data_IF_975572832518
#
_entry.id   IF_975572832518
#
_cell.length_a   1.000
_cell.length_b   1.000
_cell.length_c   1.000
_cell.angle_alpha   90.00
_cell.angle_beta   90.00
_cell.angle_gamma   90.00
#
_symmetry.space_group_name_H-M   'P 1'
#
loop_
_entity.id
_entity.type
_entity.pdbx_description
1 polymer ?
#
# COMPACT_ATOMS: atom_id res chain seq x y z
N UNK A 1 -3.90 -13.07 10.73
CA UNK A 1 -4.63 -13.95 9.47
C UNK A 1 -5.42 -15.00 10.15
N UNK A 2 -6.34 -15.47 9.45
CA UNK A 2 -6.64 -16.53 9.90
C UNK A 2 -6.09 -17.93 9.18
N UNK A 3 -5.19 -18.80 10.32
CA UNK A 3 -4.39 -19.26 9.51
C UNK A 3 -4.77 -21.16 9.77
N UNK A 4 -6.46 -21.17 10.46
CA UNK A 4 -6.90 -22.61 11.19
C UNK A 4 -7.51 -23.03 9.63
N UNK A 5 -6.84 -24.41 9.57
CA UNK A 5 -6.69 -24.77 8.29
C UNK A 5 -8.88 -25.47 8.29
N UNK A 6 -9.47 -25.98 9.29
CA UNK A 6 -10.50 -26.12 9.72
C UNK A 6 -11.64 -25.04 8.85
N UNK A 7 -11.24 -23.67 9.18
CA UNK A 7 -12.25 -22.60 8.07
C UNK A 7 -12.02 -22.61 6.93
N UNK A 8 -10.95 -23.05 6.31
CA UNK A 8 -10.39 -22.73 5.11
C UNK A 8 -11.25 -24.29 4.37
N UNK A 9 -11.08 -25.15 5.18
CA UNK A 9 -11.96 -25.97 4.46
C UNK A 9 -13.29 -26.38 4.35
N UNK A 10 -13.90 -25.82 5.38
CA UNK A 10 -15.18 -25.27 5.52
C UNK A 10 -16.04 -24.60 4.51
N UNK A 11 -15.02 -23.24 4.15
CA UNK A 11 -15.46 -22.32 3.26
C UNK A 11 -15.29 -23.09 1.93
N UNK A 12 -14.37 -23.82 1.43
CA UNK A 12 -14.36 -24.57 0.21
C UNK A 12 -15.28 -25.08 -0.12
N UNK A 13 -15.89 -26.33 1.15
CA UNK A 13 -17.03 -27.13 0.87
C UNK A 13 -18.15 -26.01 0.38
N UNK A 14 -18.35 -25.00 1.77
CA UNK A 14 -19.41 -24.40 1.44
C UNK A 14 -19.45 -23.75 -0.08
N UNK A 15 -18.60 -23.00 -0.92
CA UNK A 15 -17.89 -22.70 -2.13
C UNK A 15 -18.24 -23.59 -3.03
N UNK A 16 -18.13 -24.91 -3.18
CA UNK A 16 -18.88 -26.55 -4.01
C UNK A 16 -19.94 -26.68 -4.07
N UNK A 17 -20.79 -26.36 -2.73
CA UNK A 17 -22.09 -26.36 -2.50
C UNK A 17 -23.20 -25.83 -2.65
N UNK A 18 -23.06 -24.23 -2.90
CA UNK A 18 -23.55 -23.01 -2.97
C UNK A 18 -24.61 -23.11 -3.31
N UNK A 19 -25.97 -22.90 -2.75
CA UNK A 19 -27.33 -23.11 -3.75
C UNK A 19 -27.27 -21.49 -4.74
N UNK A 20 -28.07 -21.80 -6.09
CA UNK A 20 -27.99 -20.42 -6.75
C UNK A 20 -28.39 -19.20 -6.41
N UNK A 21 -29.33 -19.31 -4.92
CA UNK A 21 -29.89 -17.91 -4.32
C UNK A 21 -28.52 -17.39 -3.39
N UNK A 22 -27.68 -17.54 -3.00
CA UNK A 22 -26.93 -17.45 -2.02
C UNK A 22 -25.82 -16.87 -3.14
N UNK A 23 -24.90 -15.37 -2.56
CA UNK A 23 -23.64 -14.90 -2.79
C UNK A 23 -22.82 -15.16 -1.62
N UNK A 24 -21.86 -15.19 -2.04
CA UNK A 24 -20.63 -14.97 -1.16
C UNK A 24 -19.57 -14.01 -1.45
N UNK A 25 -19.44 -12.45 -0.62
CA UNK A 25 -18.61 -11.79 -0.53
C UNK A 25 -17.33 -12.28 0.62
N UNK A 26 -16.03 -12.05 0.06
CA UNK A 26 -14.58 -12.21 1.17
C UNK A 26 -14.15 -11.08 0.65
N UNK A 27 -13.85 -10.56 1.98
CA UNK A 27 -12.85 -9.32 2.06
C UNK A 27 -11.53 -10.23 3.29
N UNK A 28 -10.62 -9.60 2.48
CA UNK A 28 -9.43 -10.28 3.10
C UNK A 28 -8.18 -9.16 2.59
N UNK A 29 -7.50 -9.11 3.67
CA UNK A 29 -6.16 -8.41 3.19
C UNK A 29 -4.93 -8.80 3.32
N UNK A 30 -4.98 -10.13 2.43
CA UNK A 30 -3.94 -11.38 1.79
C UNK A 30 -4.94 -11.99 1.26
N UNK A 31 -3.73 -13.21 -0.19
CA UNK A 31 -4.74 -13.87 -0.57
C UNK A 31 -5.10 -14.96 0.68
N UNK A 32 -6.21 -15.69 0.50
CA UNK A 32 -5.89 -16.92 1.33
C UNK A 32 -5.86 -17.95 0.88
N UNK A 33 -5.43 -19.31 1.13
CA UNK A 33 -5.12 -20.07 0.47
C UNK A 33 -5.89 -21.55 0.28
N UNK A 34 -7.28 -20.33 -0.67
CA UNK A 34 -8.53 -21.00 -1.52
C UNK A 34 -8.12 -21.44 -2.74
N UNK A 35 -8.75 -22.66 -2.92
CA UNK A 35 -8.60 -23.30 -4.48
C UNK A 35 -9.29 -22.55 -5.48
N UNK A 36 -9.20 -21.70 -5.72
CA UNK A 36 -10.40 -21.20 -6.31
C UNK A 36 -10.69 -20.89 -8.05
N UNK A 37 -9.57 -21.86 -8.52
CA UNK A 37 -8.83 -21.68 -9.58
C UNK A 37 -10.06 -22.16 -10.91
N UNK A 38 -11.34 -23.37 -10.22
CA UNK A 38 -12.09 -23.64 -11.08
C UNK A 38 -13.08 -22.77 -10.95
N UNK A 39 -13.47 -21.60 -10.18
CA UNK A 39 -14.63 -20.94 -10.06
C UNK A 39 -13.89 -19.65 -10.92
N UNK A 40 -12.91 -19.53 -10.87
CA UNK A 40 -12.32 -18.62 -12.29
C UNK A 40 -12.77 -19.19 -13.58
N UNK A 41 -12.65 -20.47 -14.11
CA UNK A 41 -12.70 -20.92 -14.89
C UNK A 41 -13.96 -21.10 -15.54
N UNK A 42 -14.89 -20.91 -14.49
CA UNK A 42 -16.16 -21.00 -14.80
C UNK A 42 -16.97 -19.72 -14.86
N UNK A 43 -16.52 -18.64 -14.84
CA UNK A 43 -16.55 -17.02 -14.84
C UNK A 43 -17.52 -17.12 -13.16
N UNK A 44 -17.31 -17.91 -12.39
CA UNK A 44 -18.07 -17.76 -11.05
C UNK A 44 -17.52 -16.98 -9.89
N UNK A 45 -16.24 -16.36 -10.23
CA UNK A 45 -15.42 -15.29 -9.52
C UNK A 45 -15.30 -13.98 -9.93
N UNK A 46 -15.52 -13.18 -9.02
CA UNK A 46 -15.24 -11.82 -9.00
C UNK A 46 -14.09 -11.79 -8.38
N UNK A 47 -13.19 -11.04 -8.65
CA UNK A 47 -11.92 -10.73 -7.97
C UNK A 47 -11.32 -9.01 -8.22
N UNK A 48 -11.52 -8.41 -7.09
CA UNK A 48 -11.13 -6.97 -7.16
C UNK A 48 -10.05 -7.03 -6.23
N UNK A 49 -8.73 -6.34 -6.89
CA UNK A 49 -7.35 -6.17 -6.37
C UNK A 49 -6.86 -4.86 -5.89
N UNK A 50 -6.47 -4.94 -5.33
CA UNK A 50 -5.83 -3.57 -4.73
C UNK A 50 -5.78 -2.12 -5.99
N UNK A 51 -5.08 -2.53 -7.16
CA UNK A 51 -5.55 -2.00 -8.31
C UNK A 51 -6.67 -1.67 -8.77
N UNK A 52 -7.64 -2.52 -8.57
CA UNK A 52 -8.82 -1.74 -9.29
C UNK A 52 -9.30 -1.31 -8.30
N UNK A 53 -9.19 -0.77 -7.01
CA UNK A 53 -9.78 0.18 -5.68
C UNK A 53 -9.13 1.29 -6.32
N UNK A 54 -7.92 1.64 -7.24
CA UNK A 54 -7.16 2.98 -7.05
C UNK A 54 -8.54 3.59 -8.16
N UNK A 55 -8.50 4.99 -7.14
CA UNK A 55 -9.78 6.12 -8.19
C UNK A 55 -8.96 6.51 -9.14
N UNK A 56 -9.65 6.75 -10.14
CA UNK A 56 -8.88 7.29 -11.00
C UNK A 56 -9.23 8.76 -11.19
N UNK A 57 -8.63 9.80 -11.50
CA UNK A 57 -8.68 11.17 -11.39
C UNK A 57 -9.85 11.73 -11.49
N UNK A 58 -10.94 11.46 -12.26
CA UNK A 58 -12.20 11.22 -12.58
C UNK A 58 -13.07 11.10 -10.86
N UNK A 59 -12.60 9.88 -10.68
CA UNK A 59 -13.41 9.45 -9.19
C UNK A 59 -13.08 10.08 -8.14
N UNK A 60 -11.80 10.54 -8.02
CA UNK A 60 -10.74 11.24 -7.24
C UNK A 60 -11.37 12.49 -7.23
N UNK A 61 -12.00 13.11 -8.18
CA UNK A 61 -12.10 14.80 -8.30
C UNK A 61 -13.85 14.84 -8.06
N UNK A 62 -14.67 13.56 -7.82
CA UNK A 62 -15.96 13.30 -7.85
C UNK A 62 -15.96 13.30 -6.34
N UNK A 63 -15.01 12.09 -5.47
CA UNK A 63 -15.35 11.86 -4.11
C UNK A 63 -14.95 13.42 -3.49
N UNK A 64 -13.64 14.21 -3.75
CA UNK A 64 -13.14 15.13 -3.28
C UNK A 64 -13.52 16.53 -3.25
N UNK A 65 -14.39 16.57 -4.24
CA UNK A 65 -15.62 17.95 -4.16
C UNK A 65 -16.90 17.47 -4.17
N UNK A 66 -17.66 16.27 -4.49
CA UNK A 66 -18.91 16.29 -4.66
C UNK A 66 -19.26 15.28 -3.00
N UNK A 67 -18.19 14.56 -2.61
CA UNK A 67 -18.35 13.92 -1.52
C UNK A 67 -17.85 14.19 -0.18
N UNK A 68 -16.30 14.94 -0.32
CA UNK A 68 -15.39 15.84 0.66
C UNK A 68 -15.92 17.20 0.93
N UNK A 69 -16.76 17.63 -0.01
CA UNK A 69 -17.37 18.89 -0.26
C UNK A 69 -16.01 19.83 -0.38
N UNK A 70 -14.79 19.31 -0.86
CA UNK A 70 -13.19 20.63 -0.32
C UNK A 70 -13.74 21.66 -2.15
N UNK A 71 -14.72 21.58 -3.06
CA UNK A 71 -14.09 22.52 -3.97
C UNK A 71 -13.35 22.81 -4.37
N UNK A 72 -12.02 21.96 -4.56
CA UNK A 72 -10.64 21.64 -5.10
C UNK A 72 -10.87 22.09 -6.51
N UNK A 73 -9.65 22.94 -7.10
CA UNK A 73 -9.69 22.39 -8.65
C UNK A 73 -8.51 21.10 -9.24
N UNK A 74 -8.81 21.31 -10.73
CA UNK A 74 -8.05 20.32 -11.16
C UNK A 74 -6.50 19.89 -10.42
N UNK A 75 -5.87 21.01 -10.42
CA UNK A 75 -4.36 20.61 -10.38
C UNK A 75 -4.13 20.25 -8.90
N UNK A 76 -5.29 20.72 -7.81
CA UNK A 76 -4.96 20.52 -6.49
C UNK A 76 -5.34 18.65 -6.34
N UNK A 77 -6.45 18.64 -7.07
CA UNK A 77 -6.97 17.17 -7.30
C UNK A 77 -6.31 16.02 -7.71
N UNK A 78 -5.29 16.49 -9.27
CA UNK A 78 -4.52 15.91 -9.79
C UNK A 78 -3.07 15.61 -8.47
N UNK A 79 -2.66 16.32 -7.55
CA UNK A 79 -1.81 16.38 -6.72
C UNK A 79 -2.00 15.73 -6.01
N UNK A 80 -3.23 15.28 -5.30
CA UNK A 80 -3.68 14.60 -4.09
C UNK A 80 -3.58 13.13 -4.40
N UNK A 81 -4.49 13.05 -5.94
CA UNK A 81 -4.16 11.35 -6.49
C UNK A 81 -2.40 11.23 -6.70
N UNK A 82 -2.25 12.33 -7.26
CA UNK A 82 -0.94 11.35 -7.54
C UNK A 82 -0.03 11.03 -6.45
N UNK A 83 -0.02 12.00 -4.92
CA UNK A 83 0.60 11.61 -4.04
C UNK A 83 -0.05 10.49 -2.97
N UNK A 84 -1.48 10.38 -3.18
CA UNK A 84 -1.89 8.84 -3.00
C UNK A 84 -1.75 8.02 -3.75
N UNK A 85 -1.86 7.98 -5.04
CA UNK A 85 -1.78 7.13 -6.10
C UNK A 85 -3.52 6.20 -6.09
N UNK A 86 -4.04 7.32 -6.33
CA UNK A 86 -5.33 6.91 -5.98
C UNK A 86 -6.11 5.89 -5.04
N UNK A 87 -5.35 6.16 -4.29
CA UNK A 87 -5.89 5.16 -2.60
C UNK A 87 -6.87 5.64 -2.36
N UNK A 88 -7.98 5.46 -2.13
CA UNK A 88 -9.14 6.09 -0.99
C UNK A 88 -9.05 6.51 -0.32
N UNK A 89 -8.16 5.20 0.99
CA UNK A 89 -8.07 5.70 2.15
C UNK A 89 -7.19 6.91 2.59
N UNK A 90 -6.10 7.11 1.54
CA UNK A 90 -4.62 8.48 1.68
C UNK A 90 -5.78 9.57 0.91
N UNK A 91 -6.86 9.35 -0.12
CA UNK A 91 -7.56 10.59 -0.14
C UNK A 91 -8.35 10.95 0.87
N UNK A 92 -9.13 9.59 1.70
CA UNK A 92 -10.13 10.45 2.69
C UNK A 92 -9.22 11.47 3.92
N UNK A 93 -8.01 10.60 3.73
CA UNK A 93 -7.28 10.82 5.40
C UNK A 93 -6.20 12.58 4.74
N UNK A 94 -5.76 12.61 3.43
CA UNK A 94 -5.68 13.87 3.24
C UNK A 94 -7.08 15.08 3.08
N UNK A 95 -8.58 14.37 2.67
CA UNK A 95 -8.99 15.25 2.35
C UNK A 95 -10.18 15.37 4.39
N UNK A 96 -9.60 14.58 5.02
CA UNK A 96 -10.32 14.91 6.46
C UNK A 96 -9.25 16.04 6.81
N UNK A 97 -8.17 15.92 6.31
CA UNK A 97 -7.14 17.26 6.84
C UNK A 97 -7.71 18.56 6.48
N UNK A 98 -7.88 18.67 5.38
CA UNK A 98 -8.39 19.71 4.37
C UNK A 98 -9.86 20.18 5.06
N UNK A 99 -10.31 19.66 5.63
CA UNK A 99 -11.71 20.20 6.07
C UNK A 99 -11.63 21.10 6.74
N UNK A 100 -12.30 22.61 6.79
CA UNK A 100 -11.94 23.30 7.51
C UNK A 100 -10.96 24.56 7.07
N UNK A 101 -9.96 24.28 6.58
CA UNK A 101 -9.12 25.00 6.03
C UNK A 101 -9.58 26.09 4.99
N UNK A 102 -9.16 27.73 4.81
CA UNK A 102 -9.39 28.39 3.97
C UNK A 102 -8.58 28.09 2.32
N UNK A 103 -8.73 29.02 1.47
CA UNK A 103 -8.15 28.55 0.10
C UNK A 103 -7.10 28.41 0.18
N UNK A 104 -6.05 29.57 1.10
CA UNK A 104 -4.81 30.13 0.47
C UNK A 104 -4.04 29.38 1.67
N UNK A 105 -4.39 28.45 2.58
CA UNK A 105 -3.89 27.43 3.45
C UNK A 105 -3.77 25.95 2.76
N UNK A 106 -4.66 25.66 1.86
CA UNK A 106 -5.05 24.89 1.27
C UNK A 106 -3.62 24.15 -0.17
N UNK A 107 -3.21 25.83 -0.53
CA UNK A 107 -1.98 25.46 -1.44
C UNK A 107 -0.77 24.90 -0.40
N UNK A 108 -0.76 25.26 0.57
CA UNK A 108 0.65 24.98 2.05
C UNK A 108 -0.09 23.60 2.09
N UNK A 109 -1.06 23.40 2.66
CA UNK A 109 -1.03 22.07 3.21
C UNK A 109 -0.71 21.22 1.51
N UNK A 110 -1.23 20.82 0.66
CA UNK A 110 -0.88 20.39 -0.59
C UNK A 110 0.71 20.56 -1.05
N UNK A 111 1.37 21.39 -0.98
CA UNK A 111 2.98 21.40 -1.05
C UNK A 111 3.72 20.48 0.17
N UNK A 112 3.11 20.69 1.23
CA UNK A 112 3.64 19.91 2.66
C UNK A 112 2.81 18.68 2.78
N UNK A 113 2.05 17.84 2.01
CA UNK A 113 1.27 16.73 1.69
C UNK A 113 2.30 15.64 2.12
N UNK A 114 3.50 15.08 2.79
CA UNK A 114 4.12 14.45 3.09
C UNK A 114 4.67 13.92 3.79
N UNK A 115 4.54 13.01 4.51
CA UNK A 115 4.13 12.56 5.55
C UNK A 115 4.34 13.42 7.35
N UNK A 116 3.80 14.38 7.01
CA UNK A 116 3.80 15.58 8.32
C UNK A 116 2.52 15.69 9.09
N UNK A 117 1.17 14.97 8.26
CA UNK A 117 0.12 15.43 8.80
C UNK A 117 -0.03 14.29 9.73
N UNK A 118 -0.75 14.60 10.89
CA UNK A 118 -0.68 13.48 11.99
C UNK A 118 -1.93 12.67 11.98
N UNK A 119 -2.87 12.56 10.89
CA UNK A 119 -3.58 11.49 10.68
C UNK A 119 -3.21 10.59 9.79
N UNK A 120 -2.42 10.85 8.85
CA UNK A 120 -1.83 10.00 8.27
C UNK A 120 -0.90 9.20 9.08
N UNK A 121 0.26 10.04 9.41
CA UNK A 121 1.02 9.45 10.40
C UNK A 121 0.41 7.95 11.37
N UNK A 122 -0.56 8.74 12.22
CA UNK A 122 -1.37 7.89 13.15
C UNK A 122 -1.92 6.47 12.13
N UNK A 123 -2.51 6.72 10.88
CA UNK A 123 -2.71 5.66 10.71
C UNK A 123 -2.16 4.66 10.13
N UNK A 124 -0.77 5.50 9.14
CA UNK A 124 0.15 4.92 8.84
C UNK A 124 1.32 3.72 9.82
N UNK A 125 0.94 4.29 10.87
CA UNK A 125 1.54 3.40 12.49
C UNK A 125 0.73 2.59 12.88
N UNK A 126 -0.74 2.83 13.02
CA UNK A 126 -1.60 1.55 13.78
C UNK A 126 -2.42 0.51 12.63
N UNK A 127 -2.23 1.35 11.63
CA UNK A 127 -2.84 0.12 10.72
C UNK A 127 -1.80 -0.43 9.34
N UNK A 128 -0.52 -0.40 9.14
CA UNK A 128 0.16 -0.79 8.41
C UNK A 128 1.46 -1.06 9.20
N UNK A 129 2.17 -0.36 10.36
CA UNK A 129 3.47 -0.44 10.20
C UNK A 129 3.04 -1.11 12.11
N UNK A 130 2.32 -1.29 12.34
CA UNK A 130 2.22 -2.26 14.16
C UNK A 130 1.75 -3.65 13.72
N UNK A 131 1.22 -3.47 12.50
CA UNK A 131 0.66 -4.97 11.71
C UNK A 131 1.76 -5.74 11.12
N UNK A 132 2.69 -5.40 11.18
CA UNK A 132 3.95 -6.01 10.30
C UNK A 132 4.90 -6.79 11.44
N UNK A 133 5.57 -8.38 11.40
CA UNK A 133 6.66 -8.26 12.06
C UNK A 133 8.09 -7.22 12.23
N UNK A 134 8.35 -7.46 13.79
CA UNK A 134 9.15 -6.55 13.94
C UNK A 134 10.31 -6.42 12.61
N UNK A 135 11.24 -7.74 12.47
CA UNK A 135 12.30 -7.33 11.20
C UNK A 135 11.62 -6.39 9.80
N UNK A 136 10.21 -6.56 9.27
CA UNK A 136 9.87 -5.91 7.95
C UNK A 136 9.55 -3.78 9.25
N UNK A 137 9.30 -3.85 10.03
CA UNK A 137 8.76 -2.72 10.44
C UNK A 137 10.46 -1.86 10.54
N UNK A 138 11.29 -2.75 11.20
CA UNK A 138 12.95 -1.96 10.77
C UNK A 138 13.25 -2.21 9.50
N UNK A 139 12.68 -2.40 8.73
CA UNK A 139 13.28 -2.50 7.28
C UNK A 139 12.25 -0.99 6.50
N UNK A 140 11.30 -1.06 7.03
CA UNK A 140 10.36 0.05 6.74
C UNK A 140 10.76 1.23 7.01
N UNK A 141 11.51 1.04 8.65
CA UNK A 141 12.09 2.42 9.01
C UNK A 141 13.60 2.54 8.44
N UNK A 142 14.26 2.13 7.81
CA UNK A 142 15.21 2.22 7.98
C UNK A 142 15.40 2.87 6.08
N UNK A 143 14.30 1.82 6.09
CA UNK A 143 14.03 2.49 4.15
C UNK A 143 13.19 4.08 3.69
N UNK A 144 12.72 4.03 5.04
CA UNK A 144 11.91 5.67 4.97
C UNK A 144 12.67 6.90 4.15
N UNK A 145 13.77 7.07 4.32
CA UNK A 145 14.26 8.20 4.05
C UNK A 145 14.97 7.88 2.12
N UNK A 146 14.46 6.84 1.73
CA UNK A 146 14.07 6.56 0.11
C UNK A 146 13.00 7.42 -0.29
N UNK A 147 13.00 7.89 -1.19
CA UNK A 147 12.06 8.43 -2.02
C UNK A 147 11.52 7.00 -3.10
N UNK A 148 11.85 6.07 -3.30
CA UNK A 148 12.00 5.18 -3.96
C UNK A 148 12.67 3.63 -3.85
N UNK A 149 12.34 2.86 -3.44
CA UNK A 149 13.23 1.62 -3.42
C UNK A 149 12.90 0.53 -4.45
N UNK A 150 14.18 0.37 -5.00
CA UNK A 150 14.48 -1.72 -5.35
C UNK A 150 15.28 -2.34 -4.61
N UNK A 151 14.78 -3.55 -5.13
CA UNK A 151 15.72 -4.57 -3.57
C UNK A 151 17.05 -4.29 -3.22
N UNK A 152 18.01 -4.12 -4.54
CA UNK A 152 19.66 -3.71 -4.35
C UNK A 152 19.49 -2.44 -3.13
N UNK A 153 19.24 -1.49 -3.59
CA UNK A 153 18.98 -0.16 -2.59
C UNK A 153 18.97 -0.33 -1.33
N UNK A 154 17.58 -0.77 -1.14
CA UNK A 154 16.96 -1.79 0.29
C UNK A 154 18.00 -2.45 0.75
N UNK A 155 18.76 -3.36 0.30
CA UNK A 155 20.20 -4.32 0.64
C UNK A 155 20.63 -3.66 0.98
N UNK A 156 21.04 -2.45 0.34
CA UNK A 156 22.67 -1.59 0.75
C UNK A 156 22.31 -0.35 1.70
N UNK A 157 21.11 0.01 2.29
CA UNK A 157 20.81 1.24 3.34
C UNK A 157 20.49 0.45 4.29
N UNK A 158 20.26 -1.18 4.57
CA UNK A 158 19.66 -1.95 5.49
C UNK A 158 20.86 -2.14 5.96
N UNK A 159 22.09 -2.71 4.75
CA UNK A 159 23.74 -3.32 5.09
C UNK A 159 24.64 -2.28 6.10
N UNK A 160 24.04 -1.05 6.26
CA UNK A 160 24.67 -0.17 6.40
C UNK A 160 24.23 -0.08 8.22
N UNK A 161 23.00 -0.72 8.37
CA UNK A 161 22.68 0.05 9.77
C UNK A 161 23.04 -1.78 10.97
N UNK A 162 23.55 -2.91 9.73
CA UNK A 162 23.61 -4.25 10.92
C UNK A 162 24.88 -4.41 10.64
N UNK A 163 25.59 -3.72 10.46
CA UNK A 163 27.05 -3.84 11.23
C UNK A 163 27.40 -4.88 12.28
N UNK A 164 26.80 -5.83 13.03
CA UNK A 164 26.27 -6.73 14.67
C UNK A 164 26.14 -7.93 14.32
N UNK A 165 25.58 -8.38 13.03
CA UNK A 165 25.06 -10.03 12.93
C UNK A 165 25.47 -10.68 12.00
N UNK A 166 26.40 -10.46 11.26
CA UNK A 166 26.53 -11.33 9.79
C UNK A 166 28.07 -11.19 9.73
N UNK A 167 29.25 -11.70 10.75
CA UNK A 167 30.36 -12.26 10.56
C UNK A 167 30.32 -13.77 10.73
N UNK A 168 29.88 -14.61 9.67
CA UNK A 168 30.56 -15.39 9.54
C UNK A 168 30.36 -15.97 8.18
N UNK A 169 30.63 -16.28 6.75
CA UNK A 169 30.84 -16.63 6.20
C UNK A 169 31.26 -16.71 4.79
N UNK A 170 32.37 -16.79 4.69
CA UNK A 170 32.96 -16.82 2.87
C UNK A 170 33.87 -15.80 2.47
N UNK A 171 35.33 -15.50 2.74
CA UNK A 171 36.21 -14.46 2.50
C UNK A 171 36.08 -14.62 0.70
N UNK A 172 35.49 -13.43 0.12
CA UNK A 172 36.20 -12.80 -1.11
C UNK A 172 36.23 -11.55 -0.78
N UNK A 173 37.37 -10.66 -1.58
CA UNK A 173 37.32 -8.82 -1.69
C UNK A 173 36.95 -8.69 -2.80
N UNK A 174 35.11 -8.31 -2.81
CA UNK A 174 34.72 -7.57 -3.63
C UNK A 174 35.37 -6.18 -4.10
N UNK A 175 35.75 -5.34 -5.43
CA UNK A 175 36.29 -4.35 -5.22
C UNK A 175 34.89 -3.17 -5.47
N UNK A 176 35.83 -1.56 -5.11
CA UNK A 176 34.58 -0.88 -4.85
C UNK A 176 33.32 -0.92 -6.01
N UNK A 177 32.52 -0.93 -5.96
CA UNK A 177 30.95 -1.28 -6.43
C UNK A 177 30.93 0.36 -7.44
N UNK A 178 30.39 0.14 -9.17
CA UNK A 178 30.52 0.32 -9.79
C UNK A 178 29.26 1.33 -9.59
N UNK A 179 28.53 2.87 -10.08
CA UNK A 179 27.39 3.15 -9.67
C UNK A 179 26.39 2.16 -10.16
N UNK A 180 25.37 1.94 -9.14
CA UNK A 180 24.39 0.90 -9.68
C UNK A 180 23.53 1.33 -10.66
N UNK A 181 23.03 0.99 -12.28
CA UNK A 181 22.12 0.83 -13.23
C UNK A 181 21.26 0.56 -12.20
N UNK A 182 19.77 0.67 -12.18
CA UNK A 182 18.66 -0.21 -11.60
C UNK A 182 18.20 -0.71 -13.08
N UNK A 183 18.89 -2.04 -13.51
CA UNK A 183 18.33 -2.54 -14.78
C UNK A 183 17.30 -3.24 -14.02
N UNK A 184 15.52 -3.09 -14.72
CA UNK A 184 14.64 -3.67 -15.05
C UNK A 184 13.69 -3.47 -13.70
N UNK A 185 13.04 -2.28 -14.16
CA UNK A 185 11.87 -1.82 -13.28
C UNK A 185 10.55 -3.02 -12.58
N UNK A 186 11.29 -2.84 -11.22
CA UNK A 186 9.67 -2.41 -10.06
C UNK A 186 10.47 -1.51 -9.53
N UNK A 187 10.20 -0.42 -8.69
CA UNK A 187 10.05 0.98 -7.90
C UNK A 187 9.09 0.51 -7.41
N UNK A 188 9.47 0.38 -5.81
CA UNK A 188 8.21 0.59 -5.09
C UNK A 188 8.50 2.44 -4.54
N UNK A 189 7.25 2.90 -4.85
CA UNK A 189 7.35 4.41 -3.75
C UNK A 189 7.37 4.10 -2.37
N UNK A 190 8.14 4.42 -1.81
CA UNK A 190 8.26 4.57 -0.45
C UNK A 190 7.71 5.87 0.11
N UNK A 191 6.66 6.51 0.91
CA UNK A 191 5.65 7.15 1.19
C UNK A 191 5.61 7.61 2.69
#
# INVERSE_FOLDING_TARGET
>A
LIETEAIHHGLMFLLDHLPGQLHLTLLSRTTPPLSLGHLRARGQLLELQAADLRFTSAEAAEFLNRVMGLNLDAADVETLEARTEGWIAGLQLAALSLQGLAPPDIAGFLTGFSGSHRYIADYLVEEVLQRQPEPIQDFLLQTSILDRLCGPLGDAVVGQGSRGAAEQRRTHPCPPAPPLPCCGSRYFRVS
#
